data_IF_699323488231
#
_entry.id   IF_699323488231
#
_cell.length_a   1.000
_cell.length_b   1.000
_cell.length_c   1.000
_cell.angle_alpha   90.00
_cell.angle_beta   90.00
_cell.angle_gamma   90.00
#
_symmetry.space_group_name_H-M   'P 1'
#
loop_
_entity.id
_entity.type
_entity.pdbx_description
1 polymer ?
#
# COMPACT_ATOMS: atom_id res chain seq x y z
N UNK A 1 -14.51 -8.46 21.69
CA UNK A 1 -13.71 -8.09 20.51
C UNK A 1 -13.12 -9.26 19.64
N UNK A 2 -13.22 -9.99 18.68
CA UNK A 2 -11.85 -10.60 18.33
C UNK A 2 -11.03 -10.73 18.14
N UNK A 3 -10.03 -10.86 18.60
CA UNK A 3 -8.45 -10.01 18.72
C UNK A 3 -7.84 -10.29 17.37
N UNK A 4 -8.08 -11.22 16.59
CA UNK A 4 -7.38 -12.09 16.06
C UNK A 4 -7.91 -11.41 14.27
N UNK A 5 -8.81 -11.06 14.33
CA UNK A 5 -8.99 -10.41 12.77
C UNK A 5 -8.56 -9.32 12.53
N UNK A 6 -8.06 -8.07 13.25
CA UNK A 6 -7.46 -6.80 13.43
C UNK A 6 -5.63 -7.28 13.10
N UNK A 7 -5.29 -7.95 13.83
CA UNK A 7 -3.50 -8.14 13.94
C UNK A 7 -2.87 -8.02 12.46
N UNK A 8 -3.57 -8.68 11.44
CA UNK A 8 -2.97 -8.85 10.28
C UNK A 8 -2.79 -7.35 9.42
N UNK A 9 -4.00 -6.22 9.61
CA UNK A 9 -4.15 -5.38 8.62
C UNK A 9 -3.59 -4.18 9.56
N UNK A 10 -3.18 -4.39 11.23
CA UNK A 10 -2.61 -2.99 11.75
C UNK A 10 -1.25 -2.94 11.61
N UNK A 11 -0.38 -4.05 11.07
CA UNK A 11 1.04 -4.17 10.49
C UNK A 11 0.89 -3.82 9.26
N UNK A 12 0.31 -2.97 8.53
CA UNK A 12 0.18 -2.65 6.99
C UNK A 12 0.99 -1.15 7.00
N UNK A 13 1.76 -1.00 5.82
CA UNK A 13 2.14 0.62 6.06
C UNK A 13 1.13 1.37 5.22
N UNK A 14 1.32 2.30 5.56
CA UNK A 14 0.57 3.56 5.30
C UNK A 14 0.85 3.52 3.52
N UNK A 15 -0.50 4.14 2.56
CA UNK A 15 -0.37 4.31 1.06
C UNK A 15 0.85 4.53 0.65
N UNK A 16 1.71 5.80 1.62
CA UNK A 16 2.71 6.75 1.15
C UNK A 16 3.85 6.16 1.41
N UNK A 17 4.08 5.19 2.24
CA UNK A 17 5.36 4.41 2.85
C UNK A 17 5.29 3.21 1.88
N UNK A 18 4.17 2.89 1.65
CA UNK A 18 3.85 1.76 0.36
C UNK A 18 4.62 2.14 -0.75
N UNK A 19 3.84 3.02 -1.25
CA UNK A 19 4.36 3.34 -2.39
C UNK A 19 6.05 4.12 -2.63
N UNK A 20 6.19 4.70 -1.38
CA UNK A 20 7.88 4.51 -1.45
C UNK A 20 8.58 3.43 -1.68
N UNK A 21 8.07 2.55 -0.57
CA UNK A 21 9.18 1.50 -0.95
C UNK A 21 8.56 0.92 -2.17
N UNK A 22 7.84 0.43 -3.00
CA UNK A 22 7.40 0.29 -4.50
C UNK A 22 8.91 1.37 -5.21
N UNK A 23 9.08 1.98 -5.41
CA UNK A 23 9.24 2.99 -5.97
C UNK A 23 11.59 2.66 -5.63
N UNK A 24 11.74 2.21 -4.89
CA UNK A 24 12.87 2.13 -3.63
C UNK A 24 13.36 0.31 -4.08
N UNK A 25 12.14 -0.21 -4.50
CA UNK A 25 12.47 -1.71 -5.25
C UNK A 25 12.68 -1.84 -6.56
N UNK A 26 12.72 -0.40 -7.36
CA UNK A 26 12.85 -0.34 -8.90
C UNK A 26 11.37 -0.35 -9.30
N UNK A 27 10.21 -0.28 -9.15
CA UNK A 27 9.42 0.03 -10.08
C UNK A 27 9.16 1.28 -10.49
N UNK A 28 8.56 1.76 -11.63
CA UNK A 28 8.47 2.91 -12.14
C UNK A 28 7.10 3.17 -11.76
N UNK A 29 6.73 4.66 -12.24
CA UNK A 29 5.18 5.17 -12.30
C UNK A 29 4.30 5.11 -11.51
N UNK A 30 4.97 4.81 -10.09
CA UNK A 30 3.98 4.21 -8.97
C UNK A 30 2.92 5.21 -8.28
N UNK A 31 2.00 4.58 -8.53
CA UNK A 31 0.79 5.62 -7.91
C UNK A 31 -0.38 4.50 -7.23
N UNK A 32 -0.87 5.30 -6.16
CA UNK A 32 -1.99 4.64 -5.30
C UNK A 32 -3.65 5.53 -5.65
N UNK A 33 -4.65 5.03 -5.59
CA UNK A 33 -5.68 5.29 -5.13
C UNK A 33 -6.57 5.12 -4.02
N UNK A 34 -6.71 6.22 -3.05
CA UNK A 34 -7.82 5.69 -1.52
C UNK A 34 -9.02 5.57 -2.17
N UNK A 35 -9.72 4.68 -1.33
CA UNK A 35 -11.47 4.24 -1.37
C UNK A 35 -11.45 4.04 0.22
N UNK A 36 -12.88 4.14 0.32
CA UNK A 36 -13.11 4.61 1.66
C UNK A 36 -12.99 4.74 2.51
N UNK A 37 -12.77 6.01 2.05
CA UNK A 37 -12.56 7.09 3.00
C UNK A 37 -10.85 7.03 3.32
N UNK A 38 -9.80 6.80 2.90
CA UNK A 38 -8.87 6.45 2.89
C UNK A 38 -8.75 5.07 3.66
N UNK A 39 -9.58 3.75 4.10
CA UNK A 39 -8.97 2.56 4.95
C UNK A 39 -8.89 1.58 4.20
N UNK A 40 -8.88 1.74 2.39
CA UNK A 40 -8.49 1.05 1.46
C UNK A 40 -7.65 1.52 0.07
N UNK A 41 -6.36 1.05 -0.17
CA UNK A 41 -5.20 2.07 -1.04
C UNK A 41 -5.37 1.00 -1.75
N UNK A 42 -5.37 1.52 -3.35
CA UNK A 42 -4.84 0.16 -4.54
C UNK A 42 -3.69 1.14 -5.06
N UNK A 43 -2.55 0.41 -5.26
CA UNK A 43 -1.27 0.21 -5.64
C UNK A 43 -1.43 0.18 -7.06
N UNK A 44 -0.34 0.50 -7.84
CA UNK A 44 -0.43 0.16 -9.40
C UNK A 44 1.65 0.77 -9.03
N UNK A 45 2.07 0.21 -10.52
CA UNK A 45 3.54 0.61 -10.73
C UNK A 45 4.13 -0.56 -11.78
N UNK A 46 4.86 -0.20 -12.45
CA UNK A 46 5.61 -0.70 -13.11
C UNK A 46 7.13 -1.19 -13.29
N UNK A 47 7.39 -2.72 -14.34
CA UNK A 47 9.13 -2.63 -13.94
C UNK A 47 9.48 -2.23 -15.16
N UNK A 48 10.49 -1.42 -15.08
CA UNK A 48 11.23 -1.12 -15.86
C UNK A 48 11.53 -1.77 -17.06
N UNK A 49 11.45 -1.78 -17.95
CA UNK A 49 12.09 -2.37 -19.44
C UNK A 49 13.24 -3.32 -19.40
#
# INVERSE_FOLDING_TARGET
AYNYLPDSTQQFQSPESLAVIMHDTGLINVSYKLFMFGTIAVHVGQKPE
#
